data_IF_754478180380
#
_entry.id   IF_754478180380
#
_cell.length_a   1.000
_cell.length_b   1.000
_cell.length_c   1.000
_cell.angle_alpha   90.00
_cell.angle_beta   90.00
_cell.angle_gamma   90.00
#
_symmetry.space_group_name_H-M   'P 1'
#
loop_
_entity.id
_entity.type
_entity.pdbx_description
1 polymer ?
#
# COMPACT_ATOMS: atom_id res chain seq x y z
N UNK A 1 12.19 -11.39 -10.42
CA UNK A 1 11.94 -12.62 -10.59
C UNK A 1 10.44 -12.43 -10.57
N UNK A 2 9.75 -14.02 -11.52
CA UNK A 2 8.58 -13.80 -11.40
C UNK A 2 7.49 -15.03 -10.87
N UNK A 3 6.43 -14.26 -10.10
CA UNK A 3 5.66 -14.89 -9.42
C UNK A 3 4.39 -14.71 -9.92
N UNK A 4 3.09 -15.62 -9.89
CA UNK A 4 1.93 -15.54 -9.67
C UNK A 4 1.33 -14.19 -8.83
N UNK A 5 0.28 -13.73 -9.57
CA UNK A 5 -0.25 -12.52 -8.47
C UNK A 5 -0.81 -13.15 -7.52
N UNK A 6 -1.63 -14.40 -7.12
CA UNK A 6 -2.01 -15.10 -6.07
C UNK A 6 -0.72 -15.35 -5.08
N UNK A 7 0.26 -15.74 -5.78
CA UNK A 7 1.82 -16.12 -4.66
C UNK A 7 1.96 -15.29 -4.15
N UNK A 8 1.94 -13.95 -4.99
CA UNK A 8 3.11 -12.41 -4.56
C UNK A 8 2.09 -12.20 -3.33
N UNK A 9 0.73 -12.21 -3.73
CA UNK A 9 -0.76 -11.69 -2.60
C UNK A 9 -0.39 -12.59 -1.39
N UNK A 10 -0.13 -13.73 -1.30
CA UNK A 10 -0.43 -14.83 -0.86
C UNK A 10 1.30 -14.40 0.43
N UNK A 11 2.70 -13.86 -0.18
CA UNK A 11 4.00 -13.83 0.22
C UNK A 11 3.41 -12.36 0.92
N UNK A 12 3.07 -11.63 0.60
CA UNK A 12 2.50 -9.81 1.09
C UNK A 12 1.71 -9.97 2.04
N UNK A 13 0.74 -11.09 2.58
CA UNK A 13 -0.12 -11.51 3.63
C UNK A 13 0.54 -11.79 4.57
N UNK A 14 1.39 -13.13 4.79
CA UNK A 14 2.27 -14.14 5.54
C UNK A 14 2.82 -12.70 5.96
N UNK A 15 4.08 -11.73 5.44
CA UNK A 15 4.90 -10.65 5.52
C UNK A 15 4.41 -10.12 6.85
N UNK A 16 3.25 -9.43 6.11
CA UNK A 16 2.38 -8.50 7.05
C UNK A 16 2.39 -8.82 8.16
N UNK A 17 1.54 -10.34 8.37
CA UNK A 17 1.05 -10.88 9.46
C UNK A 17 2.46 -11.15 10.24
N UNK A 18 4.00 -11.89 9.57
CA UNK A 18 4.49 -12.32 10.37
C UNK A 18 5.51 -10.91 11.27
N UNK A 19 5.21 -9.34 10.55
CA UNK A 19 5.35 -8.43 11.10
C UNK A 19 4.98 -8.05 12.63
N UNK A 20 3.15 -8.58 12.77
CA UNK A 20 2.51 -8.37 13.94
C UNK A 20 1.48 -7.38 13.39
N UNK A 21 1.83 -7.05 11.93
CA UNK A 21 0.45 -5.95 11.59
C UNK A 21 -1.31 -7.46 11.80
N UNK A 22 -1.87 -6.84 12.59
CA UNK A 22 -3.60 -7.37 12.19
C UNK A 22 -3.95 -8.19 10.91
N UNK A 23 -4.50 -9.50 11.04
CA UNK A 23 -4.96 -10.07 9.92
C UNK A 23 -5.84 -9.26 8.71
N UNK A 24 -6.64 -8.59 9.24
CA UNK A 24 -7.81 -7.78 8.54
C UNK A 24 -6.97 -6.53 7.68
N UNK A 25 -5.95 -5.46 8.27
CA UNK A 25 -5.28 -4.97 8.23
C UNK A 25 -4.35 -5.46 6.66
N UNK A 26 -3.34 -6.69 7.16
CA UNK A 26 -2.99 -7.34 6.20
C UNK A 26 -3.20 -7.82 5.31
N UNK A 27 -4.62 -7.76 5.29
CA UNK A 27 -5.35 -8.37 3.97
C UNK A 27 -5.82 -7.50 3.81
N UNK A 28 -6.24 -5.95 3.37
CA UNK A 28 -6.76 -4.95 2.83
C UNK A 28 -5.08 -4.68 1.99
N UNK A 29 -4.71 -4.55 2.65
CA UNK A 29 -2.88 -3.86 2.30
C UNK A 29 -2.57 -4.72 1.14
N UNK A 30 -2.55 -5.79 0.99
CA UNK A 30 -2.49 -7.05 -0.13
C UNK A 30 -2.87 -6.22 -1.77
N UNK A 31 -4.07 -5.73 -1.42
CA UNK A 31 -4.66 -5.12 -2.58
C UNK A 31 -4.36 -3.40 -3.18
N UNK A 32 -3.68 -2.96 -2.09
CA UNK A 32 -3.18 -1.86 -2.52
C UNK A 32 -1.22 -2.30 -3.29
N UNK A 33 -1.18 -3.44 -2.54
CA UNK A 33 0.25 -3.84 -3.51
C UNK A 33 0.08 -4.32 -4.73
N UNK A 34 -0.77 -5.43 -4.85
CA UNK A 34 -0.99 -6.15 -6.15
C UNK A 34 -1.50 -5.20 -6.79
N UNK A 35 -2.28 -3.99 -6.76
CA UNK A 35 -2.77 -2.60 -7.61
C UNK A 35 -1.73 -2.31 -8.31
N UNK A 36 -0.49 -1.95 -7.52
CA UNK A 36 0.94 -0.63 -7.85
C UNK A 36 1.09 -2.02 -8.60
N UNK A 37 1.97 -3.34 -8.13
CA UNK A 37 2.91 -4.29 -8.66
C UNK A 37 1.76 -4.57 -10.07
N UNK A 38 1.26 -4.86 -10.47
CA UNK A 38 0.13 -5.12 -11.62
C UNK A 38 0.83 -4.20 -13.07
N UNK A 39 0.76 -2.91 -12.22
CA UNK A 39 0.87 -1.64 -12.88
C UNK A 39 2.24 -1.45 -13.18
N UNK A 40 3.27 -2.10 -13.01
CA UNK A 40 4.61 -1.67 -13.11
C UNK A 40 4.94 -1.22 -11.99
N UNK A 41 4.78 -0.10 -10.98
CA UNK A 41 5.02 0.27 -9.83
C UNK A 41 5.30 -0.44 -9.04
N UNK A 42 6.29 0.30 -8.12
CA UNK A 42 7.70 -0.89 -7.55
C UNK A 42 7.16 -1.20 -5.94
N UNK A 43 5.98 -1.98 -5.88
CA UNK A 43 5.26 -1.97 -5.01
C UNK A 43 5.94 -2.72 -4.00
N UNK A 44 6.81 -4.25 -4.22
CA UNK A 44 7.66 -4.90 -3.57
C UNK A 44 8.49 -4.27 -2.97
N UNK A 45 9.50 -3.22 -3.25
CA UNK A 45 10.07 -2.48 -2.40
C UNK A 45 9.51 -1.44 -1.53
N UNK A 46 8.34 -0.78 -2.01
CA UNK A 46 7.54 0.16 -0.99
C UNK A 46 7.11 -0.91 0.21
N UNK A 47 6.52 -2.00 0.26
CA UNK A 47 5.99 -2.47 1.41
C UNK A 47 7.35 -3.10 1.98
N UNK A 48 8.15 -4.00 1.16
CA UNK A 48 9.58 -4.62 2.04
C UNK A 48 9.96 -3.16 3.18
N UNK A 49 10.07 -2.01 2.29
CA UNK A 49 10.27 -0.78 3.72
C UNK A 49 9.52 -0.52 4.59
N UNK A 50 8.14 -0.67 4.32
CA UNK A 50 7.30 -0.24 5.23
C UNK A 50 7.19 -1.36 6.40
N UNK A 51 6.78 -2.18 5.99
CA UNK A 51 7.04 -4.04 6.78
C UNK A 51 8.28 -3.76 7.80
N UNK A 52 9.75 -2.95 7.20
CA UNK A 52 10.83 -3.25 7.72
C UNK A 52 10.60 -1.92 8.88
N UNK A 53 10.33 -0.35 8.53
CA UNK A 53 10.11 0.51 9.57
C UNK A 53 8.85 0.45 10.93
N UNK A 54 8.13 -0.64 10.14
CA UNK A 54 6.99 -1.25 11.41
C UNK A 54 8.02 -2.33 12.47
N UNK A 55 8.62 -2.89 12.03
CA UNK A 55 9.39 -4.48 12.56
C UNK A 55 10.55 -3.65 13.08
N UNK A 56 10.73 -2.60 13.11
CA UNK A 56 12.18 -1.90 13.84
C UNK A 56 11.17 -0.90 14.44
N UNK A 57 10.12 -0.57 14.49
CA UNK A 57 9.21 0.76 15.39
C UNK A 57 9.28 1.87 14.72
N UNK A 58 9.98 2.80 13.87
CA UNK A 58 10.54 4.01 12.76
C UNK A 58 9.62 4.32 12.45
N UNK A 59 8.17 3.44 12.21
CA UNK A 59 6.97 3.90 11.71
C UNK A 59 5.87 3.19 12.75
N UNK A 60 4.91 3.79 12.59
CA UNK A 60 3.76 3.57 14.05
C UNK A 60 2.17 3.55 13.33
N UNK A 61 1.24 2.80 13.93
CA UNK A 61 0.19 3.03 13.09
C UNK A 61 -0.58 4.46 13.14
N UNK A 62 -0.16 5.05 13.92
CA UNK A 62 -0.61 6.85 14.35
C UNK A 62 -1.65 7.10 15.54
N UNK A 63 -2.48 7.99 15.62
CA UNK A 63 -3.45 8.27 16.12
C UNK A 63 -4.51 8.95 15.63
N UNK A 64 -5.71 8.50 15.90
CA UNK A 64 -6.77 9.82 15.09
C UNK A 64 -6.80 10.71 16.02
N UNK A 65 -6.64 11.96 15.80
CA UNK A 65 -6.98 13.37 16.31
C UNK A 65 -8.41 13.53 16.97
N UNK A 66 -8.11 13.97 17.92
CA UNK A 66 -9.64 14.03 18.61
C UNK A 66 -10.32 15.02 17.95
N UNK A 67 -11.44 14.67 17.02
CA UNK A 67 -12.89 15.14 16.95
C UNK A 67 -12.54 15.33 14.76
N UNK A 68 -11.99 14.53 14.47
CA UNK A 68 -10.93 14.50 13.29
C UNK A 68 -11.32 12.88 13.17
N UNK A 69 -12.54 12.43 11.55
CA UNK A 69 -12.79 11.11 11.61
C UNK A 69 -12.02 10.49 10.49
N UNK A 70 -11.06 11.38 9.92
CA UNK A 70 -10.01 10.75 8.81
C UNK A 70 -8.86 11.46 8.90
N UNK A 71 -8.19 12.31 9.68
CA UNK A 71 -6.25 12.07 10.18
C UNK A 71 -5.98 10.99 11.31
N UNK A 72 -4.87 10.79 10.66
CA UNK A 72 -4.07 9.47 11.41
C UNK A 72 -2.48 11.17 11.90
N UNK A 73 -2.07 10.98 12.85
CA UNK A 73 -0.53 11.52 13.24
C UNK A 73 -0.02 10.72 14.30
N UNK A 74 1.30 10.68 13.20
CA UNK A 74 2.20 9.68 13.65
C UNK A 74 3.06 10.06 15.07
N UNK A 75 3.01 9.35 16.19
CA UNK A 75 3.73 9.08 17.30
C UNK A 75 4.58 10.20 16.93
N UNK A 76 4.97 10.86 18.18
CA UNK A 76 6.57 12.24 18.21
C UNK A 76 7.71 11.52 18.27
N UNK A 77 8.10 11.60 16.69
CA UNK A 77 9.71 11.23 15.89
C UNK A 77 9.70 9.85 15.73
N UNK A 78 8.55 9.39 15.10
CA UNK A 78 8.48 8.27 14.47
C UNK A 78 7.51 8.13 13.03
N UNK A 79 7.70 7.53 12.05
CA UNK A 79 7.00 7.81 10.51
C UNK A 79 5.83 7.68 11.17
N UNK A 80 4.72 7.92 9.99
CA UNK A 80 3.49 7.71 10.33
C UNK A 80 3.49 6.01 9.15
N UNK A 81 2.83 5.27 9.65
CA UNK A 81 2.68 3.90 8.70
C UNK A 81 1.34 3.41 7.49
N UNK A 82 2.52 3.60 6.21
CA UNK A 82 1.42 3.75 5.22
C UNK A 82 0.65 2.24 4.78
N UNK A 83 0.74 1.09 5.96
CA UNK A 83 0.01 0.12 5.89
C UNK A 83 -1.29 0.41 6.47
N UNK A 84 -1.02 0.94 7.61
CA UNK A 84 -2.37 0.97 8.85
C UNK A 84 -3.21 2.54 7.94
N UNK A 85 -2.01 3.58 7.57
CA UNK A 85 -3.02 4.70 6.78
C UNK A 85 -3.69 4.50 5.69
N UNK A 86 -3.22 3.38 4.58
CA UNK A 86 -3.79 2.72 3.71
C UNK A 86 -5.35 2.42 3.75
N UNK A 87 -5.75 1.57 4.79
CA UNK A 87 -6.87 0.77 5.43
C UNK A 87 -7.29 1.95 5.91
N UNK A 88 -6.96 2.41 6.54
CA UNK A 88 -7.73 3.78 7.37
C UNK A 88 -8.30 5.01 6.50
N UNK A 89 -7.83 4.88 5.27
CA UNK A 89 -8.55 5.95 4.33
C UNK A 89 -9.11 5.23 3.37
N UNK A 90 -9.11 3.60 3.04
CA UNK A 90 -9.67 3.16 1.89
C UNK A 90 -11.31 3.07 3.29
N UNK A 91 -11.27 2.69 4.44
CA UNK A 91 -12.66 2.63 5.04
C UNK A 91 -13.11 4.63 4.78
N UNK A 92 -12.36 5.37 4.78
CA UNK A 92 -12.52 7.14 4.94
C UNK A 92 -13.52 7.33 3.36
N UNK A 93 -12.52 6.92 2.59
CA UNK A 93 -13.34 7.07 1.22
C UNK A 93 -14.78 6.59 0.91
N UNK A 94 -15.59 5.43 1.93
CA UNK A 94 -16.36 4.93 1.57
C UNK A 94 -16.94 5.76 2.44
N UNK A 95 -16.67 6.65 3.59
CA UNK A 95 -17.52 7.68 4.10
C UNK A 95 -17.89 8.73 3.21
N UNK A 96 -17.21 8.90 2.26
CA UNK A 96 -17.71 10.42 1.15
C UNK A 96 -16.62 11.08 1.34
N UNK A 97 -15.13 10.58 1.76
CA UNK A 97 -14.01 11.41 1.67
C UNK A 97 -13.35 11.61 0.58
N UNK A 98 -12.26 12.45 0.52
CA UNK A 98 -11.95 13.64 0.69
C UNK A 98 -12.99 14.51 0.62
N UNK A 99 -13.71 15.46 1.26
CA UNK A 99 -14.49 16.59 1.53
C UNK A 99 -14.38 17.32 0.80
N UNK A 100 -15.15 18.65 0.11
CA UNK A 100 -14.82 19.80 -0.77
C UNK A 100 -14.22 20.74 0.49
N UNK A 101 -13.07 21.51 0.51
CA UNK A 101 -11.94 22.25 1.08
C UNK A 101 -10.94 21.95 1.27
N UNK A 102 -10.52 22.50 2.44
CA UNK A 102 -8.92 22.03 2.50
C UNK A 102 -8.22 20.86 2.02
N UNK A 103 -7.07 20.56 1.43
CA UNK A 103 -6.34 19.33 1.52
C UNK A 103 -6.06 18.69 2.93
N UNK A 104 -6.60 17.78 2.91
CA UNK A 104 -5.55 16.26 4.31
C UNK A 104 -4.18 16.44 3.70
N UNK A 105 -3.55 16.52 4.58
CA UNK A 105 -1.87 16.28 4.46
C UNK A 105 -1.67 15.51 5.72
N UNK A 106 -0.89 14.48 5.39
CA UNK A 106 -0.02 13.28 6.51
C UNK A 106 1.27 13.36 5.81
N UNK A 107 2.10 14.05 6.86
CA UNK A 107 3.65 14.76 7.18
C UNK A 107 3.93 13.13 7.99
N UNK A 108 5.36 12.74 6.52
CA UNK A 108 6.22 11.39 7.47
C UNK A 108 5.56 10.24 7.39
N UNK A 109 4.64 9.77 6.34
CA UNK A 109 4.99 8.74 5.59
C UNK A 109 5.58 7.87 5.51
N UNK A 110 5.59 6.44 5.71
CA UNK A 110 6.81 5.77 5.10
C UNK A 110 7.09 5.37 4.34
N UNK A 111 6.11 5.00 3.55
CA UNK A 111 5.63 5.00 1.92
C UNK A 111 4.31 5.19 1.40
N UNK A 112 4.18 6.49 0.81
CA UNK A 112 2.87 7.01 0.67
C UNK A 112 2.91 6.67 -0.71
N UNK A 113 3.78 5.63 -2.03
CA UNK A 113 2.63 5.03 -3.03
C UNK A 113 2.08 3.68 -2.55
N UNK A 114 2.59 2.83 -1.28
CA UNK A 114 1.18 2.28 -0.56
C UNK A 114 0.02 2.94 -0.38
N UNK A 115 -0.12 4.01 -0.24
CA UNK A 115 -1.56 4.96 0.22
C UNK A 115 -2.26 5.16 -1.38
N UNK A 116 -1.39 5.14 -2.29
CA UNK A 116 -1.84 5.79 -3.78
C UNK A 116 -2.31 4.14 -3.94
N UNK A 117 -1.77 2.93 -3.88
CA UNK A 117 -2.57 1.52 -4.52
C UNK A 117 -3.85 1.42 -3.79
N UNK A 118 -3.47 1.77 -2.29
CA UNK A 118 -5.14 1.87 -1.67
C UNK A 118 -6.24 2.64 -1.65
N UNK A 119 -5.89 3.58 -1.93
CA UNK A 119 -6.89 4.53 -2.55
C UNK A 119 -7.62 4.25 -3.71
N UNK A 120 -6.75 4.03 -4.74
CA UNK A 120 -6.53 3.62 -5.92
C UNK A 120 -7.62 2.35 -6.43
N UNK A 121 -7.55 1.59 -5.51
CA UNK A 121 -8.05 0.10 -5.60
C UNK A 121 -9.66 0.42 -4.74
N UNK A 122 -9.44 1.27 -3.69
CA UNK A 122 -11.31 1.31 -3.07
C UNK A 122 -12.04 2.36 -3.74
N UNK A 123 -11.13 2.99 -4.64
CA UNK A 123 -12.17 4.36 -5.52
C UNK A 123 -12.66 3.48 -6.54
N UNK A 124 -12.42 2.06 -6.85
CA UNK A 124 -13.09 1.32 -7.91
C UNK A 124 -14.63 1.20 -7.46
N UNK A 125 -14.99 1.13 -5.95
CA UNK A 125 -16.18 0.56 -5.31
C UNK A 125 -16.77 2.25 -5.41
N UNK A 126 -16.04 2.74 -4.17
CA UNK A 126 -16.47 4.24 -3.86
C UNK A 126 -16.81 5.46 -5.16
N UNK A 127 -16.41 5.17 -6.10
CA UNK A 127 -16.44 6.17 -7.24
C UNK A 127 -16.17 7.66 -7.06
N UNK A 128 -15.14 7.86 -6.58
CA UNK A 128 -14.69 9.45 -5.89
C UNK A 128 -13.75 9.74 -6.84
N UNK A 129 -14.01 11.33 -7.19
CA UNK A 129 -13.08 12.15 -7.84
C UNK A 129 -11.89 13.12 -7.32
N UNK A 130 -10.90 12.70 -6.84
CA UNK A 130 -9.89 13.54 -6.43
C UNK A 130 -8.02 13.35 -6.64
N UNK A 131 -7.79 14.39 -6.14
CA UNK A 131 -6.32 14.29 -6.67
C UNK A 131 -5.30 14.04 -5.55
N UNK A 132 -4.10 13.30 -5.64
CA UNK A 132 -3.35 13.04 -4.75
C UNK A 132 -2.04 13.54 -5.12
N UNK A 133 -0.95 14.50 -4.03
CA UNK A 133 0.02 14.70 -4.49
C UNK A 133 1.41 13.84 -3.44
N UNK A 134 2.26 13.38 -3.64
CA UNK A 134 3.35 13.11 -2.69
C UNK A 134 4.80 12.86 -3.58
N UNK A 135 5.70 12.88 -2.65
CA UNK A 135 7.10 12.59 -2.90
C UNK A 135 7.62 11.03 -2.31
N UNK A 136 7.97 10.59 -3.51
CA UNK A 136 9.18 9.48 -2.61
C UNK A 136 10.24 9.90 -3.01
N UNK A 137 11.48 8.80 -2.39
CA UNK A 137 13.00 9.02 -2.03
C UNK A 137 13.74 10.03 -3.74
N UNK A 138 12.79 8.84 -4.68
CA UNK A 138 13.32 9.47 -5.95
C UNK A 138 12.71 10.19 -7.05
N UNK A 139 11.41 10.38 -6.32
CA UNK A 139 10.02 10.93 -7.35
C UNK A 139 8.80 11.67 -6.71
N UNK A 140 8.58 13.00 -6.96
CA UNK A 140 7.69 13.44 -7.07
C UNK A 140 6.11 12.84 -7.88
N UNK A 141 5.05 12.96 -7.57
CA UNK A 141 4.03 12.23 -7.86
C UNK A 141 2.58 12.75 -8.15
N UNK A 142 1.70 13.19 -8.95
CA UNK A 142 0.48 13.86 -9.11
C UNK A 142 -0.65 12.74 -9.59
N UNK A 143 -1.36 12.38 -8.91
CA UNK A 143 -2.65 11.24 -9.67
C UNK A 143 -3.57 11.68 -9.05
N UNK A 144 -4.59 11.76 -10.54
CA UNK A 144 -5.76 12.03 -10.35
C UNK A 144 -7.03 10.90 -10.71
N UNK A 145 -7.79 10.66 -9.38
CA UNK A 145 -8.45 9.42 -9.36
C UNK A 145 -9.94 10.06 -9.72
N UNK A 146 -10.30 9.23 -10.99
CA UNK A 146 -11.90 9.26 -11.39
C UNK A 146 -12.72 8.18 -10.89
N UNK A 147 -13.82 8.10 -11.22
CA UNK A 147 -15.05 7.15 -11.19
C UNK A 147 -14.32 5.81 -11.74
N UNK A 148 -13.54 4.50 -11.35
CA UNK A 148 -13.74 3.76 -11.75
C UNK A 148 -12.26 3.74 -12.37
N UNK A 149 -11.53 4.88 -12.48
CA UNK A 149 -10.03 5.07 -13.21
C UNK A 149 -9.14 6.02 -12.72
N UNK A 150 -8.23 5.79 -12.66
CA UNK A 150 -6.52 6.33 -12.32
C UNK A 150 -5.93 7.03 -13.36
N UNK A 151 -5.39 8.22 -13.21
CA UNK A 151 -4.26 8.51 -13.93
C UNK A 151 -3.16 9.21 -13.17
N UNK A 152 -2.00 8.80 -13.39
CA UNK A 152 -0.86 8.84 -12.54
C UNK A 152 0.48 9.51 -13.34
N UNK A 153 0.75 10.45 -12.81
CA UNK A 153 1.54 11.57 -13.69
C UNK A 153 2.92 11.71 -12.88
N UNK A 154 4.10 11.80 -13.38
CA UNK A 154 5.61 11.44 -12.89
C UNK A 154 5.75 13.07 -13.35
N UNK A 155 6.54 14.09 -12.00
CA UNK A 155 7.32 15.03 -12.10
C UNK A 155 8.51 14.81 -12.94
N UNK A 156 8.98 15.27 -14.37
CA UNK A 156 10.12 14.73 -14.78
C UNK A 156 11.47 15.74 -13.68
N UNK A 157 11.37 16.77 -12.97
CA UNK A 157 12.34 17.31 -12.31
C UNK A 157 11.78 17.52 -10.78
N UNK A 158 12.38 17.11 -9.35
CA UNK A 158 11.91 17.69 -8.25
C UNK A 158 10.92 19.28 -8.18
N UNK A 159 10.00 19.59 -9.38
CA UNK A 159 9.40 20.90 -9.40
C UNK A 159 8.52 21.08 -8.15
N UNK A 160 9.06 21.74 -7.35
CA UNK A 160 8.09 22.83 -6.16
C UNK A 160 8.18 22.36 -5.02
N UNK A 161 8.29 23.75 -4.15
CA UNK A 161 8.93 24.27 -2.93
C UNK A 161 7.47 24.04 -1.98
N UNK A 162 6.30 23.16 -2.14
CA UNK A 162 4.59 23.12 -1.86
C UNK A 162 5.05 21.37 -1.59
N UNK A 163 5.83 20.75 -1.43
CA UNK A 163 5.75 19.41 -1.59
C UNK A 163 6.87 18.92 -0.55
N UNK A 164 7.44 20.04 -0.04
CA UNK A 164 8.70 20.13 1.35
C UNK A 164 8.01 19.29 2.56
N UNK A 165 9.34 18.37 2.38
CA UNK A 165 9.18 16.90 3.92
C UNK A 165 9.34 15.78 3.43
N UNK A 166 10.31 14.82 3.42
CA UNK A 166 10.35 13.54 3.61
C UNK A 166 8.69 12.90 3.95
N UNK A 167 8.12 12.10 2.98
CA UNK A 167 6.94 11.13 3.43
C UNK A 167 5.60 12.02 3.10
N UNK A 168 5.93 13.16 3.04
CA UNK A 168 4.33 14.40 2.63
C UNK A 168 3.35 13.29 1.14
N UNK A 169 2.11 13.27 2.35
CA UNK A 169 1.07 12.82 1.08
C UNK A 169 0.19 13.92 1.14
N UNK A 170 -0.52 14.36 0.36
CA UNK A 170 -1.05 15.36 0.65
C UNK A 170 -2.79 14.68 -0.36
N UNK A 171 -4.04 15.21 0.28
CA UNK A 171 -5.50 14.43 -0.43
C UNK A 171 -5.99 15.51 -0.66
N UNK A 172 -6.77 16.15 -2.03
CA UNK A 172 -7.60 17.11 -2.10
C UNK A 172 -8.84 17.19 -3.50
N UNK A 173 -9.99 16.86 -2.54
CA UNK A 173 -10.89 17.03 -4.19
C UNK A 173 -10.52 17.64 -5.21
N UNK A 174 -10.85 17.04 -6.27
CA UNK A 174 -10.80 17.32 -7.74
C UNK A 174 -11.38 18.36 -7.83
N UNK A 175 -12.77 18.91 -7.23
CA UNK A 175 -12.91 20.51 -7.93
C UNK A 175 -12.42 21.75 -6.82
N UNK A 176 -11.28 21.32 -6.12
CA UNK A 176 -10.50 22.41 -5.58
C UNK A 176 -9.39 23.03 -6.28
N UNK A 177 -8.76 22.11 -7.38
CA UNK A 177 -7.80 22.47 -8.28
C UNK A 177 -7.52 21.75 -9.18
N UNK A 178 -6.87 22.01 -10.25
CA UNK A 178 -6.55 20.88 -11.47
C UNK A 178 -5.29 20.19 -11.13
N UNK A 179 -5.18 18.90 -10.76
CA UNK A 179 -3.79 18.11 -10.87
C UNK A 179 -3.25 18.89 -12.32
N UNK A 180 -1.75 19.26 -12.12
CA UNK A 180 -0.91 19.65 -12.57
C UNK A 180 -0.81 19.32 -14.05
N UNK A 181 -0.45 20.25 -15.14
CA UNK A 181 -0.24 19.82 -16.16
C UNK A 181 0.71 19.56 -17.41
N UNK A 182 1.65 20.26 -15.85
CA UNK A 182 3.72 20.26 -16.36
C UNK A 182 3.90 18.37 -16.79
N UNK A 183 3.27 17.49 -15.91
CA UNK A 183 3.78 15.76 -15.35
C UNK A 183 3.68 15.34 -16.38
N UNK A 184 4.68 13.83 -16.59
CA UNK A 184 4.60 13.00 -17.61
C UNK A 184 3.50 12.08 -17.10
N UNK A 185 2.65 11.55 -18.27
CA UNK A 185 1.47 10.57 -18.24
C UNK A 185 2.35 9.19 -18.08
N UNK A 186 2.29 8.67 -16.70
CA UNK A 186 3.16 7.33 -16.75
C UNK A 186 2.28 6.00 -16.42
N UNK A 187 0.81 6.51 -16.21
CA UNK A 187 -0.27 5.15 -16.35
C UNK A 187 -1.34 5.86 -16.71
N UNK A 188 -2.31 5.85 -17.91
CA UNK A 188 -3.80 6.46 -17.94
C UNK A 188 -4.71 4.57 -17.69
N UNK A 189 -5.85 4.80 -17.80
CA UNK A 189 -6.92 3.60 -17.79
C UNK A 189 -6.67 2.68 -18.84
N UNK A 190 -6.39 2.75 -20.33
CA UNK A 190 -5.89 1.59 -21.18
C UNK A 190 -4.30 0.54 -20.43
N UNK A 191 -3.66 1.61 -20.59
CA UNK A 191 -2.36 0.97 -19.94
C UNK A 191 -2.36 0.47 -18.53
N UNK A 192 -3.13 1.00 -17.78
CA UNK A 192 -3.71 0.20 -16.40
C UNK A 192 -4.65 -0.89 -16.63
N UNK A 193 -5.47 -1.19 -17.89
CA UNK A 193 -6.34 -2.52 -17.77
C UNK A 193 -5.12 -3.62 -18.60
N UNK A 194 -4.61 -3.22 -19.78
CA UNK A 194 -3.53 -3.98 -20.86
C UNK A 194 -2.37 -4.33 -19.82
N UNK A 195 -1.94 -4.01 -18.59
CA UNK A 195 -1.23 -4.54 -17.40
C UNK A 195 -1.47 -5.43 -16.74
N UNK A 196 -2.58 -5.16 -16.27
CA UNK A 196 -3.76 -5.89 -15.19
C UNK A 196 -3.87 -7.18 -15.96
N UNK A 197 -4.93 -7.09 -17.81
CA UNK A 197 -4.56 -8.50 -18.13
C UNK A 197 -3.53 -9.28 -18.38
N UNK A 198 -2.06 -8.14 -18.78
CA UNK A 198 -0.93 -9.40 -18.98
C UNK A 198 -0.40 -9.49 -17.77
N UNK A 199 -0.41 -9.17 -16.62
CA UNK A 199 -0.12 -9.55 -15.42
C UNK A 199 -0.97 -11.01 -14.85
N UNK A 200 -2.09 -11.22 -15.07
CA UNK A 200 -2.89 -12.07 -14.76
C UNK A 200 -2.72 -13.24 -15.69
N UNK A 201 -2.14 -13.06 -16.88
CA UNK A 201 -1.87 -13.94 -17.83
C UNK A 201 -0.48 -14.66 -17.81
N UNK A 202 1.01 -13.55 -17.22
CA UNK A 202 2.20 -13.92 -16.85
C UNK A 202 2.58 -13.88 -16.47
N UNK A 203 2.15 -13.16 -15.19
CA UNK A 203 2.55 -13.08 -13.36
C UNK A 203 3.00 -12.12 -13.54
N UNK A 204 3.83 -11.40 -12.16
CA UNK A 204 4.66 -10.17 -11.42
C UNK A 204 5.92 -9.82 -11.79
N UNK A 205 6.64 -9.30 -11.94
CA UNK A 205 7.96 -9.24 -11.91
C UNK A 205 8.12 -8.83 -10.32
N UNK A 206 8.93 -9.14 -9.84
CA UNK A 206 9.16 -8.58 -8.31
C UNK A 206 10.86 -8.20 -8.03
N UNK A 207 11.31 -7.73 -8.20
CA UNK A 207 12.82 -7.70 -6.89
C UNK A 207 13.21 -9.16 -6.44
N UNK A 208 14.35 -9.70 -6.41
CA UNK A 208 14.40 -10.37 -6.09
C UNK A 208 15.33 -10.36 -4.14
N UNK A 209 15.81 -9.49 -3.95
CA UNK A 209 16.29 -8.52 -2.86
C UNK A 209 14.82 -8.37 -1.87
N UNK A 210 13.64 -7.55 -2.58
CA UNK A 210 12.53 -7.62 -2.28
C UNK A 210 11.79 -8.90 -1.46
N UNK A 211 11.41 -9.88 -2.68
CA UNK A 211 11.22 -10.89 -2.48
C UNK A 211 12.03 -11.81 -1.24
N UNK A 212 13.41 -11.80 -1.10
CA UNK A 212 14.06 -12.57 -0.15
C UNK A 212 13.80 -11.60 1.18
N UNK A 213 13.35 -10.43 1.35
CA UNK A 213 12.59 -9.79 2.93
C UNK A 213 11.76 -10.35 3.19
N UNK A 214 10.37 -10.31 2.08
CA UNK A 214 9.53 -10.55 2.58
C UNK A 214 9.12 -12.55 3.40
N UNK A 215 9.86 -12.81 2.54
CA UNK A 215 9.95 -14.12 3.03
C UNK A 215 10.23 -14.34 3.77
N UNK A 216 11.47 -13.68 4.56
CA UNK A 216 12.36 -13.76 5.76
C UNK A 216 11.19 -12.81 7.16
N UNK A 217 10.19 -12.22 6.66
CA UNK A 217 9.17 -11.94 7.47
C UNK A 217 7.96 -12.60 7.41
N UNK A 218 7.96 -13.66 6.13
CA UNK A 218 6.63 -14.68 6.31
C UNK A 218 7.03 -15.71 7.16
N UNK A 219 8.50 -16.16 7.04
CA UNK A 219 8.95 -17.25 7.54
C UNK A 219 8.78 -17.45 9.09
N UNK A 220 8.50 -15.91 10.17
CA UNK A 220 7.93 -15.76 10.97
C UNK A 220 6.54 -15.95 11.38
N UNK A 221 5.99 -16.52 10.95
CA UNK A 221 4.09 -17.35 10.86
C UNK A 221 4.47 -18.18 10.97
N UNK A 222 5.79 -19.16 10.63
CA UNK A 222 6.30 -20.37 10.99
C UNK A 222 6.23 -20.41 12.73
N UNK A 223 5.58 -21.84 12.99
CA UNK A 223 5.52 -21.67 14.63
C UNK A 223 7.16 -22.75 14.61
N UNK A 224 8.11 -22.56 15.61
CA UNK A 224 9.54 -22.92 15.49
C UNK A 224 9.04 -24.71 15.73
N UNK A 225 9.72 -25.94 15.46
CA UNK A 225 8.74 -27.19 15.88
C UNK A 225 9.37 -27.04 16.74
N UNK A 226 8.59 -26.71 17.79
CA UNK A 226 9.03 -27.89 19.32
C UNK A 226 9.16 -29.08 19.38
N UNK A 227 9.83 -29.89 20.28
CA UNK A 227 10.46 -30.71 20.27
C UNK A 227 8.93 -32.07 20.36
N UNK A 228 7.88 -31.15 21.37
CA UNK A 228 6.49 -31.31 21.18
C UNK A 228 5.61 -31.96 19.95
N UNK A 229 5.79 -31.02 18.99
CA UNK A 229 4.96 -31.03 18.26
C UNK A 229 5.46 -32.72 16.81
N UNK A 230 6.87 -32.79 16.51
CA UNK A 230 7.23 -33.87 16.79
C UNK A 230 7.15 -35.23 17.14
N UNK A 231 6.78 -34.87 18.19
CA UNK A 231 6.11 -36.17 18.79
C UNK A 231 4.76 -36.50 19.08
N UNK A 232 4.04 -35.22 18.88
CA UNK A 232 2.72 -35.46 19.16
C UNK A 232 1.91 -35.50 17.90
N UNK A 233 2.74 -35.49 16.67
CA UNK A 233 2.24 -35.66 15.37
C UNK A 233 1.22 -34.63 15.20
N UNK A 234 1.05 -33.90 14.62
CA UNK A 234 0.07 -32.88 14.32
C UNK A 234 0.14 -33.05 12.33
N UNK A 235 -0.62 -34.23 12.50
CA UNK A 235 -0.66 -34.63 11.13
C UNK A 235 -0.91 -36.58 10.83
N UNK A 236 -0.61 -36.91 12.09
CA UNK A 236 -1.18 -38.58 11.89
C UNK A 236 -3.10 -38.15 11.92
N UNK A 237 -3.73 -38.10 10.84
CA UNK A 237 -5.24 -38.20 10.93
C UNK A 237 -5.58 -39.93 11.23
N UNK A 238 -5.95 -40.52 12.59
CA UNK A 238 -6.54 -41.53 12.87
C UNK A 238 -7.18 -42.12 11.92
N UNK A 239 -6.62 -43.19 10.97
CA UNK A 239 -7.32 -43.59 10.14
C UNK A 239 -8.24 -45.06 10.25
N UNK A 240 -9.17 -44.94 10.96
CA UNK A 240 -10.36 -45.43 11.15
C UNK A 240 -10.00 -47.05 10.54
N UNK A 241 -9.26 -48.12 10.47
CA UNK A 241 -9.25 -49.55 9.30
C UNK A 241 -9.96 -50.60 10.05
N UNK A 242 -11.95 -50.25 10.21
CA UNK A 242 -12.36 -51.60 9.72
C UNK A 242 -12.17 -52.99 10.08
#
# INVERSE_FOLDING_TARGET
MRQSVSEFGQLVLKASVGVGVPLGIAEDIVQSVLWLQIRGLPADRSICQALTNLDRGDANPGTVTDWSRHELEALPGKKLSSVYLSVFLMDALQTGWPAIGKPFIYAGVDSPLLVLGALAWANNEAKRSFCLQFVTDEQAFSVKLVAGSATVHKFQEQSTSALSGAGRFIVQNADTQPCHDEAELILDERLAEDLARTGCRVGLTADATSVACLKAFADRMLVLESDRSLRQGAGAGVIDSD
#
